data_IF_973820135856
#
_entry.id   IF_973820135856
#
_cell.length_a   1.000
_cell.length_b   1.000
_cell.length_c   1.000
_cell.angle_alpha   90.00
_cell.angle_beta   90.00
_cell.angle_gamma   90.00
#
_symmetry.space_group_name_H-M   'P 1'
#
loop_
_entity.id
_entity.type
_entity.pdbx_description
1 polymer ?
#
# COMPACT_ATOMS: atom_id res chain seq x y z
N UNK A 1 14.60 9.40 -13.58
CA UNK A 1 13.41 8.51 -13.30
C UNK A 1 14.15 7.85 -12.10
N UNK A 2 13.00 7.63 -11.18
CA UNK A 2 12.68 6.85 -9.88
C UNK A 2 12.87 5.18 -10.26
N UNK A 3 13.62 4.82 -9.52
CA UNK A 3 14.09 3.30 -10.10
C UNK A 3 12.64 2.98 -8.85
N UNK A 4 12.15 1.68 -9.68
CA UNK A 4 11.05 1.18 -8.97
C UNK A 4 11.76 -0.22 -8.37
N UNK A 5 12.27 -0.47 -7.50
CA UNK A 5 12.80 -1.34 -7.35
C UNK A 5 11.61 -2.34 -6.85
N UNK A 6 11.17 -3.54 -7.63
CA UNK A 6 10.11 -4.49 -8.14
C UNK A 6 10.23 -5.59 -7.22
N UNK A 7 9.65 -5.73 -6.16
CA UNK A 7 9.79 -6.92 -5.47
C UNK A 7 9.67 -8.17 -5.43
N UNK A 8 11.07 -9.20 -5.21
CA UNK A 8 11.22 -9.95 -5.93
C UNK A 8 10.61 -11.33 -4.55
N UNK A 9 10.14 -12.09 -5.38
CA UNK A 9 9.28 -13.20 -4.83
C UNK A 9 10.04 -14.07 -4.21
N UNK A 10 10.13 -14.54 -2.66
CA UNK A 10 10.80 -15.72 -2.43
C UNK A 10 9.87 -16.76 -2.40
N UNK A 11 10.07 -18.25 -2.72
CA UNK A 11 9.65 -19.21 -2.40
C UNK A 11 9.65 -19.50 -0.70
N UNK A 12 8.39 -20.28 -0.61
CA UNK A 12 8.06 -20.87 0.37
C UNK A 12 8.12 -22.32 0.54
N UNK A 13 8.24 -23.20 1.81
CA UNK A 13 8.68 -24.85 1.04
C UNK A 13 7.83 -25.18 3.13
N UNK A 14 6.81 -26.49 2.54
CA UNK A 14 6.00 -26.57 3.98
C UNK A 14 7.51 -27.53 4.45
N UNK A 15 7.15 -27.76 5.86
CA UNK A 15 7.69 -28.95 6.78
C UNK A 15 6.93 -29.92 6.29
N UNK A 16 7.66 -31.25 5.68
CA UNK A 16 6.64 -32.37 5.88
C UNK A 16 7.94 -33.33 6.41
N UNK A 17 6.83 -34.18 7.45
CA UNK A 17 7.13 -35.19 8.36
C UNK A 17 6.04 -36.31 8.10
N UNK A 18 7.20 -37.70 8.57
CA UNK A 18 5.74 -38.77 8.65
C UNK A 18 4.64 -38.73 9.49
N UNK A 19 4.81 -38.49 10.38
CA UNK A 19 2.99 -37.62 11.35
C UNK A 19 3.10 -36.52 11.57
N UNK A 20 2.50 -35.76 10.65
CA UNK A 20 2.84 -34.55 11.06
C UNK A 20 1.61 -34.04 12.38
N UNK A 21 2.00 -32.89 13.31
CA UNK A 21 1.01 -32.94 14.44
C UNK A 21 1.35 -33.87 15.50
N UNK A 22 1.84 -34.54 15.45
CA UNK A 22 1.88 -35.64 16.85
C UNK A 22 2.88 -35.00 17.68
N UNK A 23 2.33 -35.19 18.66
CA UNK A 23 2.78 -34.98 19.69
C UNK A 23 3.17 -36.15 20.89
N UNK A 24 4.25 -36.63 21.80
CA UNK A 24 4.35 -36.83 22.92
C UNK A 24 4.32 -35.98 24.20
N UNK A 25 3.06 -36.20 25.23
CA UNK A 25 2.66 -35.79 26.36
C UNK A 25 3.72 -36.23 27.48
N UNK A 26 4.34 -35.51 28.05
CA UNK A 26 5.04 -35.73 29.39
C UNK A 26 4.00 -35.16 30.60
N UNK A 27 3.78 -35.42 31.51
CA UNK A 27 2.96 -34.96 32.70
C UNK A 27 4.37 -34.60 33.91
N UNK A 28 4.62 -33.23 34.10
CA UNK A 28 5.22 -32.45 34.93
C UNK A 28 4.73 -32.57 36.05
N UNK A 29 6.09 -32.45 37.23
CA UNK A 29 5.52 -32.41 38.69
C UNK A 29 4.76 -31.68 39.58
N UNK A 30 4.63 -30.41 38.57
CA UNK A 30 3.60 -29.23 39.04
C UNK A 30 1.94 -29.30 38.49
N UNK A 31 1.82 -30.69 37.66
CA UNK A 31 0.74 -30.46 37.11
C UNK A 31 0.55 -29.85 35.75
N UNK A 32 1.60 -29.34 34.99
CA UNK A 32 1.21 -29.05 33.75
C UNK A 32 1.55 -30.42 32.84
N UNK A 33 1.52 -30.09 31.69
CA UNK A 33 1.93 -31.38 30.32
C UNK A 33 2.63 -30.95 29.45
N UNK A 34 3.83 -31.26 28.99
CA UNK A 34 5.00 -30.83 28.23
C UNK A 34 4.49 -31.46 26.83
N UNK A 35 4.31 -30.93 25.48
CA UNK A 35 4.05 -31.50 24.50
C UNK A 35 5.30 -31.45 23.77
N UNK A 36 5.50 -32.62 23.47
CA UNK A 36 7.18 -32.75 22.62
C UNK A 36 6.99 -33.77 21.44
N UNK A 37 7.34 -32.87 20.38
CA UNK A 37 7.18 -33.32 19.09
C UNK A 37 7.51 -34.52 18.84
N UNK A 38 6.34 -34.98 17.96
CA UNK A 38 6.75 -37.02 17.66
C UNK A 38 6.28 -37.45 16.71
N UNK A 39 7.58 -36.69 15.43
CA UNK A 39 6.51 -36.21 14.18
C UNK A 39 7.22 -37.33 13.22
N UNK A 40 7.75 -38.19 13.50
CA UNK A 40 8.64 -39.54 13.19
C UNK A 40 10.01 -38.69 11.55
N UNK A 41 10.14 -39.58 10.82
CA UNK A 41 10.80 -39.08 9.95
C UNK A 41 10.38 -37.83 9.43
N UNK A 42 11.23 -36.74 9.62
CA UNK A 42 11.28 -35.58 8.33
C UNK A 42 12.08 -35.84 7.15
N UNK A 43 10.75 -35.77 6.03
CA UNK A 43 11.03 -35.87 4.74
C UNK A 43 11.58 -34.41 3.77
N UNK A 44 10.79 -33.41 4.47
CA UNK A 44 11.45 -32.17 4.14
C UNK A 44 11.35 -31.51 5.61
N UNK A 45 12.36 -30.41 5.69
CA UNK A 45 12.79 -29.34 6.41
C UNK A 45 11.74 -27.96 6.71
N UNK A 46 11.38 -27.94 5.12
CA UNK A 46 10.76 -26.50 4.63
C UNK A 46 11.57 -25.46 4.55
N UNK A 47 10.68 -24.17 4.53
CA UNK A 47 11.61 -23.02 4.27
C UNK A 47 11.51 -22.52 6.23
N UNK A 48 13.03 -21.99 6.49
CA UNK A 48 12.81 -21.01 7.90
C UNK A 48 11.91 -19.94 8.06
N UNK A 49 10.83 -20.00 9.34
CA UNK A 49 10.47 -18.89 9.54
C UNK A 49 10.89 -17.72 10.31
N UNK A 50 11.53 -16.86 9.67
CA UNK A 50 12.60 -15.78 10.62
C UNK A 50 12.11 -14.20 10.29
N UNK A 51 11.79 -13.51 11.06
CA UNK A 51 11.75 -11.98 10.90
C UNK A 51 12.42 -11.44 9.64
N UNK A 52 13.70 -11.65 9.26
CA UNK A 52 14.73 -11.26 7.99
C UNK A 52 12.69 -11.63 6.75
N UNK A 53 12.49 -12.86 6.54
CA UNK A 53 11.44 -13.31 5.46
C UNK A 53 10.36 -13.01 5.59
N UNK A 54 9.82 -12.78 6.76
CA UNK A 54 8.72 -11.88 6.96
C UNK A 54 8.22 -10.52 7.02
N UNK A 55 9.20 -9.88 7.41
CA UNK A 55 10.01 -8.13 7.01
C UNK A 55 10.25 -8.05 5.88
N UNK A 56 10.89 -8.56 4.83
CA UNK A 56 10.82 -8.92 3.56
C UNK A 56 9.19 -9.04 2.65
N UNK A 57 8.42 -9.50 3.34
CA UNK A 57 7.18 -9.87 2.90
C UNK A 57 6.09 -8.37 3.47
N UNK A 58 6.40 -8.23 4.71
CA UNK A 58 5.36 -6.66 4.72
C UNK A 58 5.91 -5.86 4.14
N UNK A 59 7.54 -5.31 4.17
CA UNK A 59 8.35 -4.39 3.56
C UNK A 59 7.36 -4.16 1.55
N UNK A 60 7.47 -5.23 1.53
CA UNK A 60 6.39 -5.50 -0.41
C UNK A 60 5.27 -4.75 -0.22
N UNK A 61 4.40 -5.69 0.75
CA UNK A 61 3.05 -5.10 1.34
C UNK A 61 3.07 -3.41 1.13
N UNK A 62 3.93 -3.13 2.14
CA UNK A 62 3.60 -1.64 2.70
C UNK A 62 4.17 -0.97 1.07
N UNK A 63 4.94 -0.85 0.57
CA UNK A 63 5.63 -0.01 -0.25
C UNK A 63 4.50 -0.28 -1.75
N UNK A 64 3.75 -1.43 -2.13
CA UNK A 64 3.23 -1.37 -2.73
C UNK A 64 1.83 -0.68 -2.39
N UNK A 65 1.11 -1.00 -1.41
CA UNK A 65 0.27 -0.57 -0.58
C UNK A 65 0.30 1.61 -0.97
N UNK A 66 1.15 2.03 -0.32
CA UNK A 66 1.48 3.02 -0.13
C UNK A 66 1.56 3.69 -2.07
N UNK A 67 2.67 2.59 -2.85
CA UNK A 67 2.20 3.20 -4.72
C UNK A 67 0.74 3.61 -4.96
N UNK A 68 0.17 2.37 -4.58
CA UNK A 68 -1.31 2.31 -5.16
C UNK A 68 -2.04 3.29 -4.50
N UNK A 69 -1.72 3.63 -3.34
CA UNK A 69 -2.47 5.12 -3.16
C UNK A 69 -2.01 6.11 -3.62
N UNK A 70 -0.64 6.81 -3.65
CA UNK A 70 0.08 7.26 -4.85
C UNK A 70 -0.35 7.48 -5.88
N UNK A 71 -0.49 6.00 -6.75
CA UNK A 71 -1.13 6.64 -8.19
C UNK A 71 -2.67 6.66 -8.12
N UNK A 72 -3.37 6.50 -7.28
CA UNK A 72 -4.81 6.83 -6.78
C UNK A 72 -5.17 8.41 -6.67
N UNK A 73 -3.87 8.92 -6.20
CA UNK A 73 -3.95 10.46 -5.98
C UNK A 73 -3.64 10.85 -7.74
N UNK A 74 -2.77 10.50 -7.84
CA UNK A 74 -2.16 11.19 -9.29
C UNK A 74 -3.28 10.76 -10.48
N UNK A 75 -4.04 9.96 -10.62
CA UNK A 75 -4.81 9.52 -11.43
C UNK A 75 -6.30 10.26 -10.93
N UNK A 76 -6.65 10.84 -9.80
CA UNK A 76 -7.77 11.71 -9.23
C UNK A 76 -7.71 12.89 -9.85
N UNK A 77 -5.86 13.38 -9.78
CA UNK A 77 -5.68 14.66 -10.01
C UNK A 77 -5.99 15.12 -11.39
N UNK A 78 -4.98 14.13 -12.63
CA UNK A 78 -5.07 13.72 -13.91
C UNK A 78 -6.92 13.83 -14.82
N UNK A 79 -7.42 13.40 -13.59
CA UNK A 79 -9.20 12.98 -14.21
C UNK A 79 -9.75 14.44 -13.72
N UNK A 80 -9.52 15.06 -12.56
CA UNK A 80 -9.82 16.48 -13.07
C UNK A 80 -9.76 17.52 -13.84
N UNK A 81 -8.38 17.42 -14.01
CA UNK A 81 -7.56 18.06 -14.82
C UNK A 81 -7.91 18.37 -16.19
N UNK A 82 -7.92 16.88 -16.78
CA UNK A 82 -8.52 16.10 -18.30
C UNK A 82 -10.15 17.17 -18.17
N UNK A 83 -11.06 17.12 -17.52
CA UNK A 83 -12.43 17.25 -17.37
C UNK A 83 -12.50 18.85 -17.21
N UNK A 84 -11.52 19.61 -16.64
CA UNK A 84 -11.68 21.12 -16.84
C UNK A 84 -11.28 21.55 -18.39
N UNK A 85 -10.04 21.01 -19.15
CA UNK A 85 -9.83 21.21 -19.99
C UNK A 85 -10.68 20.92 -21.38
N UNK A 86 -11.17 19.52 -21.41
CA UNK A 86 -12.27 19.08 -22.22
C UNK A 86 -13.36 20.17 -21.90
N UNK A 87 -13.94 20.71 -21.10
CA UNK A 87 -14.98 21.58 -20.50
C UNK A 87 -14.73 23.05 -21.12
N UNK A 88 -13.41 23.53 -21.05
CA UNK A 88 -12.61 24.47 -21.43
C UNK A 88 -13.03 24.84 -23.59
N UNK A 89 -12.40 23.78 -23.84
CA UNK A 89 -12.24 23.37 -25.59
C UNK A 89 -13.66 23.79 -26.06
N UNK A 90 -14.44 22.87 -24.74
CA UNK A 90 -16.08 22.94 -25.55
C UNK A 90 -16.79 24.27 -25.41
N UNK A 91 -16.48 24.98 -24.67
CA UNK A 91 -16.73 26.29 -24.17
C UNK A 91 -15.98 27.47 -25.13
N UNK A 92 -14.92 26.90 -26.25
CA UNK A 92 -14.11 28.13 -26.73
C UNK A 92 -13.47 29.16 -25.88
N UNK A 93 -12.84 28.23 -24.65
CA UNK A 93 -12.08 29.04 -23.35
C UNK A 93 -10.74 29.13 -24.15
N UNK A 94 -9.93 29.86 -25.39
CA UNK A 94 -9.19 30.08 -25.48
C UNK A 94 -7.80 30.82 -25.03
N UNK A 95 -7.96 31.16 -23.69
CA UNK A 95 -7.16 31.58 -22.91
C UNK A 95 -6.71 30.54 -22.00
N UNK A 96 -5.57 30.94 -20.93
CA UNK A 96 -4.75 30.22 -20.16
C UNK A 96 -5.39 30.04 -19.09
N UNK A 97 -5.48 28.75 -18.94
CA UNK A 97 -6.07 27.95 -18.04
C UNK A 97 -5.00 27.13 -16.90
N UNK A 98 -4.98 27.99 -15.74
CA UNK A 98 -4.08 27.17 -14.85
C UNK A 98 -4.57 26.56 -13.58
N UNK A 99 -4.32 24.94 -13.39
CA UNK A 99 -5.06 24.24 -12.56
C UNK A 99 -3.92 23.64 -11.34
N UNK A 100 -4.05 24.08 -10.27
CA UNK A 100 -3.69 23.96 -9.07
C UNK A 100 -4.09 23.15 -8.46
N UNK A 101 -3.25 21.77 -7.76
CA UNK A 101 -3.79 20.23 -6.78
C UNK A 101 -3.81 21.34 -5.33
N UNK A 102 -4.34 21.40 -4.07
CA UNK A 102 -3.56 21.94 -2.71
C UNK A 102 -4.27 20.86 -1.91
N UNK A 103 -3.65 20.26 -1.34
CA UNK A 103 -3.63 19.08 0.00
C UNK A 103 -4.84 20.14 0.88
N UNK A 104 -4.42 21.23 0.91
CA UNK A 104 -6.07 21.91 1.39
C UNK A 104 -6.07 23.77 1.03
N UNK A 105 -7.63 23.99 1.73
CA UNK A 105 -7.75 25.06 0.85
C UNK A 105 -7.00 26.50 1.51
N UNK A 106 -6.69 26.27 3.03
CA UNK A 106 -6.19 27.32 3.56
C UNK A 106 -4.71 27.54 3.08
N UNK A 107 -4.03 26.94 1.80
CA UNK A 107 -2.85 27.58 1.40
C UNK A 107 -2.97 28.73 0.80
N UNK A 108 -4.27 28.84 0.04
CA UNK A 108 -4.20 29.99 -0.80
C UNK A 108 -4.50 31.36 -0.11
N UNK A 109 -3.53 32.36 -0.27
CA UNK A 109 -3.68 34.34 -0.09
C UNK A 109 -3.70 35.09 -1.49
N UNK A 110 -5.20 35.75 -1.35
CA UNK A 110 -5.56 36.04 -2.39
C UNK A 110 -4.97 37.58 -2.27
N UNK A 111 -3.81 37.67 -3.05
CA UNK A 111 -3.59 38.59 -3.02
C UNK A 111 -3.93 40.38 -3.91
N UNK A 112 -4.89 39.84 -5.31
CA UNK A 112 -5.66 41.07 -5.63
C UNK A 112 -6.81 40.29 -6.47
N UNK A 113 -7.90 40.86 -6.15
CA UNK A 113 -9.07 40.03 -6.72
C UNK A 113 -10.46 40.10 -5.94
N UNK A 114 -11.59 39.58 -6.21
CA UNK A 114 -13.17 38.98 -5.37
C UNK A 114 -13.33 37.87 -5.62
N UNK A 115 -13.50 37.13 -4.47
CA UNK A 115 -14.06 35.53 -4.65
C UNK A 115 -15.17 35.84 -4.80
N UNK A 116 -16.27 35.44 -5.82
CA UNK A 116 -17.52 35.08 -5.14
C UNK A 116 -17.90 33.57 -4.97
N UNK A 117 -18.48 34.01 -3.76
CA UNK A 117 -18.30 32.56 -2.72
C UNK A 117 -19.76 31.53 -3.29
N UNK A 118 -20.17 32.18 -4.26
CA UNK A 118 -21.63 31.68 -4.80
C UNK A 118 -21.13 30.90 -5.51
N UNK A 119 -20.93 31.61 -6.38
CA UNK A 119 -20.57 31.07 -8.29
C UNK A 119 -19.39 30.34 -8.51
N UNK A 120 -18.22 30.32 -7.57
CA UNK A 120 -17.03 29.67 -7.00
C UNK A 120 -16.45 30.14 -7.91
N UNK A 121 -15.95 31.41 -7.96
CA UNK A 121 -15.15 32.09 -8.84
C UNK A 121 -14.33 33.45 -8.16
N UNK A 122 -12.83 33.37 -8.72
CA UNK A 122 -12.47 34.39 -8.62
C UNK A 122 -12.26 35.07 -9.93
N UNK A 123 -12.63 36.63 -9.82
CA UNK A 123 -12.19 37.60 -10.35
C UNK A 123 -11.25 38.59 -10.14
N UNK A 124 -10.09 38.81 -11.02
CA UNK A 124 -8.85 39.34 -10.56
C UNK A 124 -9.10 40.36 -11.52
#
# INVERSE_FOLDING_TARGET
MKNIEVYEKQTWQDRITERPGTFREVQNQDGSITHIPDEGEVLEEGSPFSANRMNYIEGGIYKSSIQAKTNKDDITSLAVEVAILKNASLNNITHNIFIVNFTNLDSIELNHGVYDSLGKRLVI
#
